data_IF_548661720668
#
_entry.id   IF_548661720668
#
_cell.length_a   1.000
_cell.length_b   1.000
_cell.length_c   1.000
_cell.angle_alpha   90.00
_cell.angle_beta   90.00
_cell.angle_gamma   90.00
#
_symmetry.space_group_name_H-M   'P 1'
#
loop_
_entity.id
_entity.type
_entity.pdbx_description
1 polymer ?
#
# COMPACT_ATOMS: atom_id res chain seq x y z
N UNK A 1 -2.13 2.26 -0.69
CA UNK A 1 -0.96 2.65 -1.51
C UNK A 1 -1.34 4.07 -2.08
N UNK A 2 -0.35 4.98 -2.92
CA UNK A 2 -0.95 5.79 -3.67
C UNK A 2 -1.52 7.06 -3.14
N UNK A 3 -0.99 7.09 -1.78
CA UNK A 3 -1.76 8.45 -0.98
C UNK A 3 -1.34 9.44 -1.20
N UNK A 4 0.05 9.86 -2.17
CA UNK A 4 0.21 11.53 -1.56
C UNK A 4 0.02 12.48 -1.08
N UNK A 5 -0.31 12.28 0.18
CA UNK A 5 -0.45 12.69 1.65
C UNK A 5 -0.48 14.17 1.12
N UNK A 6 0.66 14.94 1.00
CA UNK A 6 0.79 16.09 0.71
C UNK A 6 0.24 16.88 -0.27
N UNK A 7 0.01 15.72 -1.41
CA UNK A 7 -1.00 16.88 -2.83
C UNK A 7 -1.93 16.25 -2.09
N UNK A 8 -2.35 15.40 -1.35
CA UNK A 8 -3.83 14.56 -1.65
C UNK A 8 -4.90 16.11 -1.49
N UNK A 9 -5.76 16.18 -1.55
CA UNK A 9 -6.55 17.39 -1.18
C UNK A 9 -7.83 16.64 -0.19
N UNK A 10 -7.92 15.26 -0.28
CA UNK A 10 -8.82 14.16 0.68
C UNK A 10 -8.56 14.35 1.86
N UNK A 11 -9.66 14.24 2.73
CA UNK A 11 -9.67 14.21 4.00
C UNK A 11 -9.25 12.45 4.53
N UNK A 12 -7.64 12.60 4.67
CA UNK A 12 -7.83 11.01 5.06
C UNK A 12 -7.97 10.28 6.11
N UNK A 13 -7.86 11.03 6.92
CA UNK A 13 -8.48 10.70 8.16
C UNK A 13 -9.68 9.43 8.55
N UNK A 14 -10.15 9.58 7.19
CA UNK A 14 -11.14 7.94 7.41
C UNK A 14 -10.08 6.79 6.98
N UNK A 15 -9.27 6.82 6.41
CA UNK A 15 -8.14 5.59 6.55
C UNK A 15 -8.33 5.27 7.69
N UNK A 16 -7.94 6.27 9.31
CA UNK A 16 -7.84 6.19 10.63
C UNK A 16 -8.96 5.39 10.68
N UNK A 17 -10.21 5.91 10.67
CA UNK A 17 -11.69 5.54 11.16
C UNK A 17 -12.04 4.55 10.57
N UNK A 18 -11.74 3.81 8.81
CA UNK A 18 -11.45 2.87 8.72
C UNK A 18 -11.31 1.61 9.60
N UNK A 19 -9.62 2.08 9.74
CA UNK A 19 -8.83 0.95 10.62
C UNK A 19 -9.46 0.76 12.00
N UNK A 20 -10.20 1.84 12.65
CA UNK A 20 -10.94 1.92 13.80
C UNK A 20 -12.06 0.79 14.05
N UNK A 21 -13.12 1.30 12.85
CA UNK A 21 -14.29 0.91 13.14
C UNK A 21 -13.99 -0.97 12.57
N UNK A 22 -13.18 -1.29 11.73
CA UNK A 22 -12.69 -2.41 11.85
C UNK A 22 -12.02 -3.30 12.24
N UNK A 23 -11.50 -3.16 13.60
CA UNK A 23 -10.65 -3.33 15.08
C UNK A 23 -9.21 -3.82 13.68
N UNK A 24 -8.72 -3.03 13.06
CA UNK A 24 -7.53 -3.51 12.66
C UNK A 24 -6.46 -3.10 13.30
N UNK A 25 -5.68 -4.18 13.39
CA UNK A 25 -4.55 -3.87 14.44
C UNK A 25 -2.99 -3.87 13.47
N UNK A 26 -3.15 -3.92 12.33
CA UNK A 26 -1.83 -4.02 11.25
C UNK A 26 -2.38 -3.28 9.98
N UNK A 27 -2.06 -2.34 9.46
CA UNK A 27 -2.24 -1.27 8.32
C UNK A 27 -0.67 -1.38 7.41
N UNK A 28 -0.78 -2.04 6.44
CA UNK A 28 0.17 -1.61 5.49
C UNK A 28 -0.18 -0.45 4.30
N UNK A 29 1.06 -0.07 3.91
CA UNK A 29 1.28 1.43 3.32
C UNK A 29 1.71 1.05 2.03
N UNK A 30 1.58 0.63 1.25
CA UNK A 30 2.07 0.11 -0.50
C UNK A 30 3.12 0.67 -0.84
N UNK A 31 3.80 1.85 -0.15
CA UNK A 31 4.24 3.31 -1.23
C UNK A 31 3.31 4.21 -1.62
N UNK A 32 4.00 5.38 -2.15
CA UNK A 32 3.85 6.27 -2.45
C UNK A 32 3.03 6.89 -1.48
N UNK A 33 3.23 6.67 -0.34
CA UNK A 33 2.80 7.85 0.85
C UNK A 33 3.14 9.06 0.46
N UNK A 34 4.15 9.70 0.38
CA UNK A 34 4.48 10.65 0.36
C UNK A 34 4.62 11.35 -1.45
N UNK A 35 4.66 13.00 -1.58
CA UNK A 35 4.36 12.75 -2.85
C UNK A 35 5.92 13.12 -3.50
N UNK A 36 6.76 13.35 -2.91
CA UNK A 36 7.80 13.89 -3.13
C UNK A 36 9.13 12.46 -2.43
N UNK A 37 10.08 12.23 -3.50
CA UNK A 37 11.24 12.03 -3.21
C UNK A 37 11.81 12.84 -2.63
N UNK A 38 12.34 12.50 -1.32
CA UNK A 38 13.47 13.75 -0.44
C UNK A 38 13.80 12.71 -0.14
N UNK A 39 15.46 13.25 0.28
CA UNK A 39 16.21 12.39 1.25
C UNK A 39 16.51 12.99 2.15
N UNK A 40 16.43 11.54 3.15
CA UNK A 40 16.20 11.99 4.64
C UNK A 40 18.03 11.67 5.03
N UNK A 41 18.43 12.23 5.99
CA UNK A 41 19.87 12.32 6.69
C UNK A 41 19.55 11.90 7.45
N UNK A 42 18.30 11.00 8.53
CA UNK A 42 18.54 10.18 9.25
C UNK A 42 17.33 10.09 9.97
N UNK A 43 17.07 9.46 11.05
CA UNK A 43 15.63 8.43 11.85
C UNK A 43 14.92 9.81 11.92
N UNK A 44 15.38 11.08 12.37
CA UNK A 44 15.08 12.21 13.34
C UNK A 44 14.25 12.93 12.02
N UNK A 45 14.49 12.83 10.74
CA UNK A 45 13.83 13.75 9.82
C UNK A 45 12.98 12.51 9.63
N UNK A 46 12.93 11.25 8.90
CA UNK A 46 11.62 10.43 8.97
C UNK A 46 10.70 10.53 9.60
N UNK A 47 11.25 10.24 11.17
CA UNK A 47 10.19 10.46 12.41
C UNK A 47 9.41 11.42 12.11
N UNK A 48 9.48 12.81 11.94
CA UNK A 48 9.00 14.08 11.32
C UNK A 48 7.74 13.71 10.40
N UNK A 49 8.33 13.50 9.45
CA UNK A 49 7.50 12.80 7.88
C UNK A 49 6.57 11.81 8.37
N UNK A 50 7.37 10.75 9.14
CA UNK A 50 6.29 9.83 9.53
C UNK A 50 4.93 10.46 10.83
N UNK A 51 5.60 10.98 11.73
CA UNK A 51 4.67 12.05 12.45
C UNK A 51 3.44 12.64 11.82
N UNK A 52 3.37 13.52 10.50
CA UNK A 52 3.16 14.40 9.93
C UNK A 52 1.77 13.05 9.40
N UNK A 53 2.26 11.79 8.56
CA UNK A 53 1.45 11.05 8.10
C UNK A 53 0.71 10.65 9.52
N UNK A 54 0.91 10.08 10.41
CA UNK A 54 -0.12 9.63 11.10
C UNK A 54 -1.12 10.63 11.60
N UNK A 55 -0.80 12.10 11.61
CA UNK A 55 -1.62 12.79 12.13
C UNK A 55 -2.62 12.95 10.87
N UNK A 56 -2.26 13.63 9.88
CA UNK A 56 -2.73 13.08 8.27
C UNK A 56 -3.99 12.68 8.11
N UNK A 57 -3.69 10.30 8.30
CA UNK A 57 -4.26 9.85 7.70
C UNK A 57 -5.44 9.38 9.28
N UNK A 58 -5.54 9.91 10.23
CA UNK A 58 -6.14 10.72 11.63
C UNK A 58 -5.98 8.46 12.31
N UNK A 59 -4.79 8.55 12.22
CA UNK A 59 -4.29 7.23 13.05
C UNK A 59 -4.34 7.31 14.34
N UNK A 60 -3.98 8.59 14.89
CA UNK A 60 -4.01 8.50 16.04
C UNK A 60 -4.93 9.07 17.16
N UNK A 61 -6.39 8.44 16.07
CA UNK A 61 -7.40 8.35 16.99
C UNK A 61 -8.27 7.49 17.09
N UNK A 62 -7.00 5.92 16.61
CA UNK A 62 -7.51 4.74 16.86
C UNK A 62 -7.36 4.74 17.83
N UNK A 63 -8.17 4.03 18.99
CA UNK A 63 -8.12 3.78 20.33
C UNK A 63 -6.76 2.43 20.63
N UNK A 64 -7.26 1.61 19.97
CA UNK A 64 -6.38 0.26 19.75
C UNK A 64 -4.86 0.36 19.55
N UNK A 65 -4.09 -0.52 19.69
CA UNK A 65 -2.80 -0.29 19.48
C UNK A 65 -2.65 -0.79 18.20
N UNK A 66 -2.04 0.26 17.31
CA UNK A 66 -2.18 -0.30 15.78
C UNK A 66 -0.56 -0.10 15.56
N UNK A 67 -0.46 -1.77 14.82
CA UNK A 67 1.16 -1.23 13.54
C UNK A 67 0.88 -0.82 12.24
N UNK A 68 2.05 -0.25 11.83
CA UNK A 68 1.56 0.26 10.18
C UNK A 68 2.85 0.04 9.62
N UNK A 69 2.46 -0.83 8.93
CA UNK A 69 4.04 -1.70 7.68
C UNK A 69 4.12 -0.14 6.71
N UNK A 70 5.22 0.80 6.59
CA UNK A 70 4.95 1.56 5.58
C UNK A 70 5.85 0.92 4.66
N UNK A 71 5.93 0.34 3.55
CA UNK A 71 6.70 0.20 2.62
C UNK A 71 6.98 1.09 1.38
N UNK A 72 8.44 2.15 1.78
CA UNK A 72 8.99 2.89 0.86
C UNK A 72 8.93 2.62 -0.60
N UNK A 73 8.54 3.16 -1.55
CA UNK A 73 9.01 3.09 -3.02
C UNK A 73 10.72 3.67 -3.14
N UNK A 74 10.46 2.86 -4.42
CA UNK A 74 12.10 3.07 -4.25
C UNK A 74 12.42 4.17 -5.87
N UNK A 75 11.25 4.02 -6.80
CA UNK A 75 11.49 4.32 -7.92
C UNK A 75 11.30 5.91 -7.83
N UNK A 76 10.35 7.08 -6.93
CA UNK A 76 9.76 8.34 -7.70
C UNK A 76 9.19 9.12 -6.75
N UNK A 77 8.92 8.30 -5.66
CA UNK A 77 8.20 8.88 -4.21
C UNK A 77 8.95 8.51 -2.97
N UNK A 78 8.28 9.10 -2.09
CA UNK A 78 8.61 8.34 -0.20
C UNK A 78 10.05 8.87 -0.46
N UNK A 79 10.75 8.89 1.06
CA UNK A 79 11.98 9.15 1.36
C UNK A 79 12.79 8.46 1.36
N UNK A 80 13.88 8.96 0.75
CA UNK A 80 15.24 7.80 0.74
C UNK A 80 16.28 8.22 1.05
N UNK A 81 16.17 6.66 2.24
CA UNK A 81 16.58 6.61 3.80
C UNK A 81 18.04 5.95 3.33
N UNK A 82 19.29 6.42 3.12
CA UNK A 82 20.55 5.77 3.10
C UNK A 82 21.73 5.40 4.06
N UNK A 83 22.43 4.20 4.04
CA UNK A 83 22.71 3.72 4.97
C UNK A 83 22.32 2.51 5.42
N UNK A 84 22.79 1.82 6.51
CA UNK A 84 22.46 0.74 7.06
C UNK A 84 21.46 -0.03 7.57
N UNK A 85 20.49 1.61 7.51
CA UNK A 85 18.91 1.64 8.34
C UNK A 85 17.55 1.16 7.09
N UNK A 86 17.94 -0.03 6.46
CA UNK A 86 16.62 -0.58 5.50
C UNK A 86 15.10 -0.69 6.24
N UNK A 87 15.35 -0.35 8.11
CA UNK A 87 13.85 -0.36 8.17
C UNK A 87 14.34 0.25 9.84
N UNK A 88 13.42 1.62 9.82
CA UNK A 88 13.47 2.01 11.26
C UNK A 88 11.97 2.25 11.97
N UNK A 89 11.65 1.35 13.45
CA UNK A 89 10.75 1.78 14.23
C UNK A 89 10.34 2.82 15.02
N UNK A 90 9.36 3.41 14.30
CA UNK A 90 9.02 4.99 15.38
C UNK A 90 7.90 4.36 16.14
N UNK A 91 7.87 5.19 17.04
CA UNK A 91 6.24 5.47 18.08
C UNK A 91 5.53 6.96 17.58
N UNK A 92 4.22 6.98 17.42
CA UNK A 92 3.86 7.97 17.65
C UNK A 92 2.49 7.77 18.27
N UNK A 93 1.99 7.81 19.30
CA UNK A 93 1.37 7.99 20.88
C UNK A 93 1.35 6.39 20.27
N UNK A 94 0.07 5.94 20.34
CA UNK A 94 -0.28 4.45 20.41
C UNK A 94 0.08 3.26 18.90
N UNK A 95 -0.17 4.06 17.90
CA UNK A 95 1.03 3.86 16.92
C UNK A 95 2.19 3.38 16.65
N UNK A 96 2.49 2.53 16.29
CA UNK A 96 4.06 1.92 16.05
C UNK A 96 3.88 1.95 14.52
N UNK A 97 4.81 2.89 13.92
CA UNK A 97 5.40 2.65 12.57
C UNK A 97 7.39 1.67 11.93
N UNK A 98 6.43 0.89 11.33
CA UNK A 98 8.10 0.53 10.92
C UNK A 98 7.90 0.53 9.21
N UNK A 99 8.78 1.52 9.18
CA UNK A 99 8.99 2.08 8.10
C UNK A 99 10.08 1.22 7.48
N UNK A 100 10.07 0.69 6.40
CA UNK A 100 11.21 0.05 5.36
C UNK A 100 11.21 0.12 3.95
N UNK A 101 11.82 -0.26 3.33
CA UNK A 101 12.17 -0.63 1.75
C UNK A 101 11.20 -1.77 1.08
N UNK A 102 11.31 -1.92 0.19
CA UNK A 102 11.58 -2.93 -0.55
C UNK A 102 9.73 -4.09 -0.15
N UNK A 103 9.37 -5.14 -0.07
CA UNK A 103 8.55 -5.78 -0.02
C UNK A 103 8.46 -6.49 1.31
N UNK A 104 7.88 -7.16 2.04
CA UNK A 104 6.99 -7.63 3.18
C UNK A 104 6.21 -8.81 2.73
N UNK A 105 6.74 -9.80 3.61
CA UNK A 105 5.79 -11.23 3.40
C UNK A 105 5.04 -11.24 5.03
N UNK A 106 3.71 -11.43 4.57
CA UNK A 106 2.66 -11.92 5.83
C UNK A 106 2.43 -13.14 5.92
N UNK A 107 2.97 -13.65 6.72
CA UNK A 107 2.05 -14.95 7.51
C UNK A 107 1.30 -14.90 8.72
N UNK A 108 0.34 -15.93 8.50
CA UNK A 108 -0.82 -15.96 9.80
C UNK A 108 -0.86 -17.24 10.13
N UNK A 109 -0.40 -17.77 11.17
CA UNK A 109 -0.59 -18.79 12.13
C UNK A 109 -1.58 -19.28 11.76
N UNK A 110 -2.49 -19.03 11.75
CA UNK A 110 -3.77 -20.15 11.68
C UNK A 110 -4.20 -20.20 10.49
N UNK A 111 -3.59 -19.67 9.37
CA UNK A 111 -3.98 -19.64 8.02
C UNK A 111 -2.78 -20.16 6.75
N UNK A 112 -3.30 -21.12 6.11
CA UNK A 112 -2.69 -21.35 5.06
C UNK A 112 -2.23 -20.39 3.75
N UNK A 113 -0.96 -20.34 3.52
CA UNK A 113 -0.46 -18.86 2.98
C UNK A 113 0.20 -18.16 3.37
N UNK A 114 0.30 -16.96 2.76
CA UNK A 114 0.99 -15.64 3.24
C UNK A 114 0.55 -14.61 1.91
N UNK A 115 0.61 -13.49 2.33
CA UNK A 115 0.34 -11.90 1.69
C UNK A 115 1.71 -11.35 1.27
N UNK A 116 2.35 -11.20 0.12
CA UNK A 116 3.24 -10.75 -0.22
C UNK A 116 2.84 -9.24 -0.64
N UNK A 117 3.36 -8.06 -0.03
CA UNK A 117 3.00 -6.97 -0.68
C UNK A 117 4.12 -5.99 -0.88
N UNK A 118 4.22 -5.03 -1.75
CA UNK A 118 5.54 -4.04 -2.15
C UNK A 118 4.76 -3.36 -2.52
N UNK A 119 5.61 -2.45 -3.18
CA UNK A 119 5.33 -1.07 -3.90
C UNK A 119 4.69 -1.47 -5.51
N UNK A 120 5.34 -2.04 -6.10
CA UNK A 120 5.72 -2.77 -7.49
C UNK A 120 6.57 -2.27 -8.35
N UNK A 121 7.25 -1.34 -8.06
CA UNK A 121 8.42 -0.62 -8.63
C UNK A 121 9.67 -1.87 -9.38
N UNK A 122 9.59 -3.00 -8.79
CA UNK A 122 10.46 -4.13 -9.28
C UNK A 122 10.08 -4.52 -9.91
N UNK A 123 8.60 -4.60 -10.79
CA UNK A 123 8.42 -5.57 -12.05
C UNK A 123 8.98 -4.60 -13.56
N UNK A 124 8.06 -3.24 -13.13
CA UNK A 124 8.61 -2.00 -14.19
C UNK A 124 9.14 -0.71 -13.19
N UNK A 125 10.36 -0.12 -13.50
CA UNK A 125 10.50 1.00 -12.45
C UNK A 125 9.74 2.30 -12.85
N UNK A 126 9.22 2.24 -14.10
CA UNK A 126 8.82 3.67 -14.43
C UNK A 126 7.08 3.48 -14.40
N UNK A 127 5.91 4.32 -12.86
CA UNK A 127 5.24 3.83 -12.60
C UNK A 127 3.83 4.30 -13.95
N UNK A 128 4.29 5.36 -14.76
CA UNK A 128 3.67 5.77 -16.17
C UNK A 128 3.45 4.50 -16.46
N UNK A 129 5.05 3.72 -17.04
CA UNK A 129 4.62 2.19 -18.18
C UNK A 129 4.01 1.22 -17.35
N UNK A 130 4.17 1.08 -16.28
CA UNK A 130 3.25 0.34 -15.18
C UNK A 130 2.00 0.47 -15.07
N UNK A 131 1.51 1.60 -15.29
CA UNK A 131 0.14 1.80 -14.87
C UNK A 131 -0.34 1.70 -16.84
N UNK A 132 0.28 2.49 -18.29
CA UNK A 132 -0.47 1.83 -19.23
C UNK A 132 -0.33 0.19 -19.80
N UNK A 133 0.65 -0.52 -18.59
CA UNK A 133 1.09 -2.14 -19.18
C UNK A 133 -0.39 -2.75 -18.66
N UNK A 134 -0.97 -2.59 -17.26
CA UNK A 134 -2.40 -2.58 -16.55
C UNK A 134 -2.88 -2.29 -17.01
N UNK A 135 -3.25 -1.08 -17.54
CA UNK A 135 -4.71 -0.55 -17.90
C UNK A 135 -5.36 -1.44 -19.21
N UNK A 136 -4.05 -1.72 -20.28
CA UNK A 136 -4.13 -2.03 -21.53
C UNK A 136 -4.31 -3.48 -21.29
N UNK A 137 -3.52 -4.12 -20.97
CA UNK A 137 -3.82 -5.86 -20.43
C UNK A 137 -4.96 -6.07 -19.83
N UNK A 138 -5.75 -5.24 -18.67
CA UNK A 138 -6.54 -5.69 -18.25
C UNK A 138 -8.09 -5.36 -19.06
N UNK A 139 -8.08 -3.82 -20.02
CA UNK A 139 -8.91 -3.74 -21.04
C UNK A 139 -8.93 -4.56 -22.25
N UNK A 140 -7.85 -4.92 -22.46
CA UNK A 140 -8.02 -5.80 -23.88
C UNK A 140 -8.34 -7.36 -23.98
N UNK A 141 -7.26 -7.82 -22.34
CA UNK A 141 -7.76 -9.50 -22.44
C UNK A 141 -8.32 -9.53 -21.13
N UNK A 142 -8.76 -8.70 -20.44
CA UNK A 142 -8.92 -8.77 -19.21
C UNK A 142 -8.03 -9.89 -17.63
N UNK A 143 -6.42 -9.26 -18.36
CA UNK A 143 -5.80 -10.12 -17.46
C UNK A 143 -5.08 -9.31 -16.81
N UNK A 144 -4.49 -9.53 -15.40
CA UNK A 144 -3.49 -8.24 -14.80
C UNK A 144 -2.12 -8.81 -15.12
N UNK A 145 -1.68 -8.21 -16.26
CA UNK A 145 -1.04 -8.66 -17.04
C UNK A 145 0.76 -8.13 -16.09
N UNK A 146 0.44 -6.74 -15.65
CA UNK A 146 1.55 -6.26 -14.09
C UNK A 146 1.56 -7.06 -12.81
N UNK A 147 0.67 -7.43 -12.68
CA UNK A 147 0.85 -7.92 -11.17
C UNK A 147 1.17 -9.61 -11.28
N UNK A 148 0.60 -10.27 -12.34
CA UNK A 148 1.16 -11.47 -12.75
C UNK A 148 2.97 -11.54 -12.94
N UNK A 149 3.10 -10.48 -13.70
CA UNK A 149 5.00 -10.55 -13.41
C UNK A 149 5.44 -9.81 -12.24
N UNK A 150 4.79 -9.45 -11.59
CA UNK A 150 5.51 -8.92 -9.81
C UNK A 150 5.44 -10.17 -9.44
N UNK A 151 4.31 -10.85 -9.25
CA UNK A 151 4.73 -12.56 -8.75
C UNK A 151 4.96 -13.02 -8.86
N UNK A 152 5.67 -13.61 -10.00
CA UNK A 152 6.74 -14.01 -10.92
C UNK A 152 7.68 -13.80 -10.54
N UNK A 153 8.08 -12.57 -10.30
CA UNK A 153 9.87 -11.51 -9.91
C UNK A 153 9.44 -12.18 -8.45
N UNK A 154 8.49 -11.86 -7.91
CA UNK A 154 8.89 -12.13 -6.43
C UNK A 154 8.75 -13.56 -6.07
N UNK A 155 8.74 -14.64 -6.86
CA UNK A 155 8.73 -15.74 -7.19
C UNK A 155 7.88 -16.48 -6.18
N UNK A 156 6.55 -16.31 -5.74
CA UNK A 156 5.87 -16.89 -5.13
C UNK A 156 4.68 -17.43 -5.27
N UNK A 157 4.46 -18.34 -4.13
CA UNK A 157 3.68 -19.58 -4.51
C UNK A 157 2.26 -19.49 -4.43
N UNK A 158 1.85 -20.27 -5.52
CA UNK A 158 0.18 -20.74 -5.82
C UNK A 158 -0.51 -19.97 -4.49
N UNK A 159 -0.39 -20.64 -3.72
CA UNK A 159 -1.62 -20.43 -2.74
C UNK A 159 -1.23 -19.17 -1.91
N UNK A 160 -0.06 -17.95 -2.61
CA UNK A 160 0.03 -16.67 -1.39
C UNK A 160 -0.27 -15.84 -2.63
N UNK A 161 -0.76 -14.45 -1.69
CA UNK A 161 -1.28 -13.59 -2.49
C UNK A 161 0.03 -12.82 -2.84
N UNK A 162 -0.11 -11.92 -4.13
CA UNK A 162 0.62 -10.45 -3.90
C UNK A 162 -0.51 -9.38 -3.89
N UNK A 163 -0.16 -8.10 -3.51
CA UNK A 163 -0.70 -7.12 -3.28
C UNK A 163 0.49 -6.28 -3.45
N UNK A 164 0.03 -5.02 -5.14
CA UNK A 164 1.14 -4.06 -5.02
C UNK A 164 0.30 -2.25 -4.92
N UNK A 165 1.05 -1.46 -5.60
CA UNK A 165 0.66 -0.32 -5.84
C UNK A 165 0.80 -0.10 -7.31
N UNK A 166 1.40 1.33 -7.34
CA UNK A 166 2.29 1.86 -8.22
C UNK A 166 1.88 2.08 -9.73
N UNK A 167 0.98 1.04 -9.87
CA UNK A 167 0.50 1.24 -11.66
C UNK A 167 -0.89 2.35 -11.41
N UNK A 168 -1.63 2.15 -10.30
CA UNK A 168 -2.49 3.03 -9.86
C UNK A 168 -3.81 2.65 -10.38
N UNK A 169 -3.92 1.27 -10.89
CA UNK A 169 -4.93 0.28 -11.66
C UNK A 169 -5.58 -0.30 -10.35
N UNK A 170 -7.14 -0.35 -10.34
CA UNK A 170 -7.36 -1.04 -9.33
C UNK A 170 -7.45 -2.74 -9.54
N UNK A 171 -7.37 -3.74 -8.89
CA UNK A 171 -7.22 -4.68 -9.84
C UNK A 171 -7.49 -5.60 -8.22
N UNK A 172 -7.94 -6.86 -8.68
CA UNK A 172 -8.68 -7.61 -8.11
C UNK A 172 -9.03 -9.23 -8.89
N UNK A 173 -7.59 -10.11 -8.44
CA UNK A 173 -8.29 -11.72 -9.52
C UNK A 173 -7.65 -12.42 -7.99
N UNK A 174 -9.11 -13.34 -8.07
CA UNK A 174 -8.72 -14.54 -6.53
C UNK A 174 -8.01 -15.60 -7.33
N UNK A 175 -8.76 -16.09 -8.43
CA UNK A 175 -7.97 -17.30 -9.09
C UNK A 175 -6.46 -16.82 -9.13
N UNK A 176 -5.84 -15.85 -9.54
CA UNK A 176 -4.30 -15.34 -10.04
C UNK A 176 -4.14 -15.02 -8.47
N UNK A 177 -4.34 -14.64 -7.00
CA UNK A 177 -4.20 -14.20 -6.34
C UNK A 177 -3.02 -13.13 -6.28
N UNK A 178 -3.93 -12.08 -6.84
CA UNK A 178 -3.39 -10.46 -7.25
C UNK A 178 -4.17 -9.50 -6.87
N UNK A 179 -3.94 -8.67 -5.85
CA UNK A 179 -5.29 -7.43 -5.86
C UNK A 179 -3.72 -6.16 -5.90
N UNK A 180 -4.57 -4.94 -6.01
CA UNK A 180 -3.89 -3.26 -6.65
C UNK A 180 -5.12 -2.68 -5.70
N UNK A 181 -5.27 -1.91 -5.10
CA UNK A 181 -6.08 -0.77 -4.11
C UNK A 181 -5.94 0.16 -5.53
N UNK A 182 -5.29 1.08 -6.51
CA UNK A 182 -5.53 1.56 -7.09
C UNK A 182 -5.08 2.88 -5.82
N UNK A 183 -5.45 4.08 -7.27
CA UNK A 183 -4.60 5.34 -6.59
C UNK A 183 -5.74 6.04 -5.65
N UNK A 184 -5.31 7.05 -4.33
CA UNK A 184 -6.24 7.81 -3.84
C UNK A 184 -5.83 9.42 -4.57
N UNK A 185 -4.96 9.69 -5.49
CA UNK A 185 -4.90 10.37 -6.31
C UNK A 185 -5.02 10.53 -7.96
N UNK A 186 -5.57 11.52 -8.72
CA UNK A 186 -5.53 11.58 -9.80
C UNK A 186 -3.99 11.06 -10.75
N UNK A 187 -3.99 9.97 -11.40
CA UNK A 187 -2.53 9.60 -12.26
C UNK A 187 -2.87 9.39 -13.65
N UNK A 188 -2.56 10.35 -14.34
CA UNK A 188 -3.07 10.59 -16.07
C UNK A 188 -4.18 10.35 -16.20
N UNK A 189 -4.49 9.63 -16.92
CA UNK A 189 -5.79 8.97 -17.18
C UNK A 189 -6.84 8.53 -16.39
N UNK A 190 -6.54 7.97 -14.89
CA UNK A 190 -6.93 7.24 -14.11
C UNK A 190 -7.39 7.64 -13.27
N UNK A 191 -8.64 7.66 -13.04
CA UNK A 191 -9.88 7.86 -11.98
C UNK A 191 -9.08 7.85 -10.59
N UNK A 192 -9.16 8.69 -9.42
CA UNK A 192 -8.92 7.95 -8.03
C UNK A 192 -10.05 7.20 -7.87
N UNK A 193 -9.72 5.79 -7.27
CA UNK A 193 -10.08 5.01 -6.68
C UNK A 193 -10.51 4.55 -5.42
N UNK A 194 -9.73 5.63 -4.61
CA UNK A 194 -9.90 5.53 -3.18
C UNK A 194 -10.02 3.80 -2.65
N UNK A 195 -9.08 3.46 -3.13
CA UNK A 195 -9.44 1.81 -2.67
C UNK A 195 -8.72 1.17 -1.26
N UNK A 196 -8.59 0.17 -1.23
CA UNK A 196 -7.95 -0.62 0.18
C UNK A 196 -8.31 -2.13 0.00
N UNK A 197 -7.30 -2.52 0.38
CA UNK A 197 -7.45 -4.31 0.21
C UNK A 197 -7.55 -4.38 1.91
N UNK A 198 -8.35 -5.36 2.41
CA UNK A 198 -8.52 -6.44 3.49
C UNK A 198 -8.14 -7.68 3.45
N UNK A 199 -7.35 -7.92 4.40
CA UNK A 199 -6.82 -9.51 4.17
C UNK A 199 -7.54 -9.98 6.12
N UNK A 200 -7.70 -11.17 5.75
CA UNK A 200 -8.39 -11.32 7.54
C UNK A 200 -7.67 -13.20 6.99
N UNK A 201 -7.56 -13.86 8.03
CA UNK A 201 -7.44 -15.15 8.44
C UNK A 201 -9.09 -15.82 8.96
N UNK A 202 -9.49 -16.79 8.16
CA UNK A 202 -11.14 -17.13 8.66
C UNK A 202 -10.86 -18.61 8.29
N UNK A 203 -11.52 -18.95 8.68
CA UNK A 203 -11.40 -21.14 8.94
C UNK A 203 -10.21 -21.27 8.29
N UNK A 204 -8.78 -21.02 8.78
CA UNK A 204 -8.21 -22.16 8.10
C UNK A 204 -7.32 -21.00 6.79
N UNK A 205 -8.20 -20.33 6.42
CA UNK A 205 -7.82 -19.67 5.18
C UNK A 205 -7.89 -18.05 4.79
N UNK A 206 -7.04 -17.54 4.05
CA UNK A 206 -6.60 -16.35 3.66
C UNK A 206 -7.61 -15.71 2.94
N UNK A 207 -8.50 -15.00 3.43
CA UNK A 207 -9.98 -14.06 2.68
C UNK A 207 -8.99 -12.75 2.48
N UNK A 208 -8.90 -12.37 0.92
CA UNK A 208 -8.67 -11.27 0.85
C UNK A 208 -9.54 -10.76 -0.10
N UNK A 209 -10.11 -9.55 -0.12
CA UNK A 209 -10.76 -8.59 -0.68
C UNK A 209 -10.35 -6.82 -0.96
N UNK A 210 -10.98 -6.42 -2.23
CA UNK A 210 -10.81 -5.11 -2.49
C UNK A 210 -12.00 -3.94 -2.41
N UNK A 211 -11.67 -3.48 -1.20
CA UNK A 211 -12.95 -2.24 -0.69
C UNK A 211 -12.79 -0.85 -1.34
N UNK A 212 -13.52 0.10 -1.93
CA UNK A 212 -13.50 1.06 -1.65
C UNK A 212 -14.15 2.39 -0.76
N UNK A 213 -13.90 3.44 -0.57
CA UNK A 213 -14.45 4.45 0.03
C UNK A 213 -15.13 5.15 -1.17
N UNK A 214 -16.57 4.93 -0.73
CA UNK A 214 -17.20 5.83 -1.82
C UNK A 214 -17.28 7.68 -1.30
N UNK A 215 -17.03 8.21 -1.92
CA UNK A 215 -16.94 9.29 -1.74
C UNK A 215 -18.61 9.98 -1.83
N UNK A 216 -19.27 10.17 -0.91
CA UNK A 216 -20.15 11.29 -0.27
C UNK A 216 -19.52 12.77 -0.35
N UNK A 217 -19.83 13.26 -1.61
CA UNK A 217 -19.31 14.45 -2.44
C UNK A 217 -17.81 14.38 -3.30
N UNK A 218 -18.04 14.26 -4.37
CA UNK A 218 -17.43 14.80 -5.41
C UNK A 218 -17.86 16.42 -5.36
N UNK A 219 -16.68 17.59 -5.39
CA UNK A 219 -17.14 18.50 -5.42
C UNK A 219 -16.78 18.33 -7.45
#
# INVERSE_FOLDING_TARGET
SDLHIDANPMDLGIIGSLAGINGVNTLVIAGDLFNYRIRVKGELELGVMVRYAVERLGLSRVKARLTVLYLMSSSSHDPEVHGNHRVSVMKVNNVTVVAMQGAVRLSYPDCIGSVYITHGDYAVKDGVLAGLLSFISLKLLNYPLFEVMLRRILNVNDHDWVISGHTHVPVFNSELRVANPGSWVKALVMKPHFGYVTIRCSNGELKVSLGSVRGNNAY
#
